data_IF_110534954862
#
_entry.id   IF_110534954862
#
_cell.length_a   1.000
_cell.length_b   1.000
_cell.length_c   1.000
_cell.angle_alpha   90.00
_cell.angle_beta   90.00
_cell.angle_gamma   90.00
#
_symmetry.space_group_name_H-M   'P 1'
#
loop_
_entity.id
_entity.type
_entity.pdbx_description
1 polymer ?
#
# COMPACT_ATOMS: atom_id res chain seq x y z
N UNK A 1 -12.77 25.89 25.41
CA UNK A 1 -11.18 25.73 24.55
C UNK A 1 -11.64 24.26 24.67
N UNK A 2 -12.49 24.05 23.19
CA UNK A 2 -12.18 22.77 22.44
C UNK A 2 -11.33 22.54 21.82
N UNK A 3 -10.46 20.83 22.51
CA UNK A 3 -9.72 20.26 22.03
C UNK A 3 -10.09 19.36 21.12
N UNK A 4 -9.92 19.51 19.49
CA UNK A 4 -10.65 18.24 18.70
C UNK A 4 -9.49 17.32 18.46
N UNK A 5 -9.54 16.43 19.30
CA UNK A 5 -8.73 14.97 18.85
C UNK A 5 -9.70 14.59 17.49
N UNK A 6 -8.44 15.11 16.91
CA UNK A 6 -8.38 14.41 15.34
C UNK A 6 -8.19 13.18 15.19
N UNK A 7 -8.93 12.21 15.91
CA UNK A 7 -8.80 10.28 15.68
C UNK A 7 -8.03 10.73 14.21
N UNK A 8 -7.17 9.40 14.11
CA UNK A 8 -6.77 9.54 12.21
C UNK A 8 -7.26 8.52 12.00
N UNK A 9 -8.03 8.56 11.51
CA UNK A 9 -8.74 7.50 10.18
C UNK A 9 -7.98 7.05 9.51
N UNK A 10 -6.92 6.22 9.66
CA UNK A 10 -6.03 5.36 8.83
C UNK A 10 -7.12 4.36 7.95
N UNK A 11 -7.47 4.99 6.93
CA UNK A 11 -8.22 4.75 5.71
C UNK A 11 -8.80 3.00 5.08
N UNK A 12 -9.71 2.46 5.63
CA UNK A 12 -9.95 0.77 5.37
C UNK A 12 -10.42 1.67 3.58
N UNK A 13 -9.74 1.37 2.53
CA UNK A 13 -10.23 1.78 1.35
C UNK A 13 -9.62 1.21 0.56
N UNK A 14 -9.33 -0.23 0.86
CA UNK A 14 -8.91 -1.33 -0.03
C UNK A 14 -9.60 -2.47 -0.67
N UNK A 15 -10.90 -2.46 -0.82
CA UNK A 15 -11.83 -3.34 -0.87
C UNK A 15 -13.06 -3.15 -1.39
N UNK A 16 -13.20 -2.51 -2.40
CA UNK A 16 -14.43 -2.23 -3.10
C UNK A 16 -14.69 -1.86 -4.74
N UNK A 17 -14.54 -2.44 -5.43
CA UNK A 17 -15.07 -1.87 -6.66
C UNK A 17 -17.09 -1.76 -6.41
N UNK A 18 -17.37 -0.58 -6.60
CA UNK A 18 -18.85 -0.04 -6.41
C UNK A 18 -19.09 0.99 -5.44
N UNK A 19 -19.87 2.09 -6.34
CA UNK A 19 -20.63 3.10 -5.32
C UNK A 19 -22.00 2.84 -5.28
N UNK A 20 -22.07 2.56 -3.58
CA UNK A 20 -23.64 2.08 -3.27
C UNK A 20 -24.02 3.63 -3.22
N UNK A 21 -25.41 4.18 -3.89
CA UNK A 21 -26.45 4.64 -3.98
C UNK A 21 -26.64 4.53 -2.59
N UNK A 22 -26.57 4.98 -1.72
CA UNK A 22 -27.18 5.36 -0.26
C UNK A 22 -29.03 5.81 -0.74
N UNK A 23 -29.85 4.34 -0.44
CA UNK A 23 -31.18 4.23 -0.24
C UNK A 23 -32.09 3.67 0.34
N UNK A 24 -32.28 4.03 1.79
CA UNK A 24 -33.60 3.39 2.51
C UNK A 24 -33.12 3.16 3.42
N UNK A 25 -33.38 3.66 4.40
CA UNK A 25 -33.70 3.57 6.31
C UNK A 25 -34.75 2.84 6.39
N UNK A 26 -35.27 1.29 6.81
CA UNK A 26 -36.63 1.58 7.22
C UNK A 26 -36.17 2.06 8.86
N UNK A 27 -37.48 3.19 9.80
CA UNK A 27 -36.96 3.48 11.08
C UNK A 27 -37.20 2.19 11.80
N UNK A 28 -36.47 1.95 12.46
CA UNK A 28 -36.36 1.56 13.73
C UNK A 28 -36.31 1.82 14.95
N UNK A 29 -37.25 2.36 15.81
CA UNK A 29 -37.53 2.78 17.01
C UNK A 29 -36.93 1.52 18.05
N UNK A 30 -35.39 2.56 18.40
CA UNK A 30 -35.27 1.16 19.61
C UNK A 30 -35.06 2.27 20.94
N UNK A 31 -36.11 2.16 21.96
CA UNK A 31 -36.10 2.57 23.43
C UNK A 31 -34.30 2.88 23.85
N UNK A 32 -34.27 3.83 24.89
CA UNK A 32 -33.00 3.96 25.99
C UNK A 32 -32.71 2.67 26.20
N UNK A 33 -31.69 1.75 25.94
CA UNK A 33 -31.28 1.11 27.26
C UNK A 33 -29.88 1.92 28.19
N UNK A 34 -30.45 1.98 29.13
CA UNK A 34 -29.21 2.95 30.48
C UNK A 34 -28.07 1.68 30.53
N UNK A 35 -26.54 2.25 29.90
CA UNK A 35 -25.49 1.60 29.60
C UNK A 35 -25.06 0.39 30.57
N UNK A 36 -24.57 -0.27 29.57
CA UNK A 36 -23.37 -1.34 30.18
C UNK A 36 -21.83 -0.66 29.59
N UNK A 37 -21.20 0.05 29.84
CA UNK A 37 -19.80 0.38 29.67
C UNK A 37 -18.84 -0.63 30.41
N UNK A 38 -18.93 -1.76 30.24
CA UNK A 38 -17.77 -2.39 30.72
C UNK A 38 -17.03 -3.27 29.35
N UNK A 39 -16.76 -2.31 28.62
CA UNK A 39 -15.74 -2.73 27.22
C UNK A 39 -14.77 -3.25 28.26
N UNK A 40 -14.68 -4.74 28.54
CA UNK A 40 -13.15 -5.59 29.39
C UNK A 40 -12.09 -4.89 29.38
N UNK A 41 -11.54 -4.48 30.69
CA UNK A 41 -10.25 -4.29 30.18
C UNK A 41 -9.12 -4.94 29.37
N UNK A 42 -9.32 -6.40 29.30
CA UNK A 42 -8.89 -7.62 28.68
C UNK A 42 -9.01 -8.04 26.80
N UNK A 43 -10.16 -7.09 27.11
CA UNK A 43 -10.37 -6.67 25.28
C UNK A 43 -9.44 -5.40 24.77
N UNK A 44 -9.38 -4.27 25.48
CA UNK A 44 -8.89 -3.42 25.40
C UNK A 44 -7.35 -3.47 24.70
N UNK A 45 -6.78 -4.67 26.02
CA UNK A 45 -5.02 -4.78 25.77
C UNK A 45 -5.12 -5.99 24.54
N UNK A 46 -5.91 -6.82 24.37
CA UNK A 46 -5.89 -7.40 23.24
C UNK A 46 -5.47 -6.73 21.44
N UNK A 47 -6.31 -5.26 21.28
CA UNK A 47 -6.37 -4.57 20.82
C UNK A 47 -5.23 -4.24 20.08
N UNK A 48 -4.50 -3.43 21.81
CA UNK A 48 -3.35 -2.56 21.63
C UNK A 48 -2.14 -3.57 21.21
N UNK A 49 -2.00 -4.92 21.77
CA UNK A 49 -1.22 -5.88 21.37
C UNK A 49 -1.27 -6.26 19.68
N UNK A 50 -2.36 -6.31 19.34
CA UNK A 50 -2.28 -6.81 17.63
C UNK A 50 -1.80 -5.10 16.90
N UNK A 51 -2.49 -3.49 17.22
CA UNK A 51 -2.06 -3.06 16.78
C UNK A 51 -0.51 -2.71 16.75
N UNK A 52 0.50 -2.88 18.02
CA UNK A 52 1.85 -3.41 18.12
C UNK A 52 2.35 -4.06 17.50
N UNK A 53 1.80 -5.60 17.10
CA UNK A 53 2.00 -6.41 15.47
C UNK A 53 2.28 -5.68 14.48
N UNK A 54 0.52 -4.87 14.17
CA UNK A 54 0.91 -4.50 12.84
C UNK A 54 2.11 -3.53 12.57
N UNK A 55 2.31 -2.69 13.44
CA UNK A 55 3.46 -1.60 13.38
C UNK A 55 4.65 -2.04 13.45
N UNK A 56 5.22 -3.36 13.96
CA UNK A 56 6.10 -3.51 13.87
C UNK A 56 6.07 -4.16 12.89
N UNK A 57 5.56 -5.24 12.13
CA UNK A 57 5.34 -5.53 10.76
C UNK A 57 5.80 -4.27 10.08
N UNK A 58 4.70 -3.17 10.14
CA UNK A 58 5.32 -2.37 9.52
C UNK A 58 6.71 -1.48 9.01
N UNK A 59 7.27 -2.05 10.52
CA UNK A 59 8.26 -0.96 10.39
C UNK A 59 9.39 -2.07 9.91
N UNK A 60 9.17 -3.31 10.14
CA UNK A 60 10.30 -4.27 9.39
C UNK A 60 10.41 -4.77 7.81
N UNK A 61 9.41 -3.69 7.08
CA UNK A 61 9.69 -3.47 5.69
C UNK A 61 10.41 -2.92 5.57
N UNK A 62 11.30 -1.99 6.42
CA UNK A 62 12.76 -1.30 6.28
C UNK A 62 13.95 -2.32 5.96
N UNK A 63 13.82 -3.40 6.26
CA UNK A 63 14.88 -4.15 6.01
C UNK A 63 14.58 -5.07 4.72
N UNK A 64 13.39 -4.40 4.01
CA UNK A 64 13.93 -4.83 2.82
C UNK A 64 14.35 -4.41 1.39
N UNK A 65 14.61 -3.08 2.04
CA UNK A 65 15.09 -1.89 1.57
C UNK A 65 16.80 -2.50 0.51
N UNK A 66 16.48 -2.21 -0.53
CA UNK A 66 17.49 -2.48 -1.66
C UNK A 66 17.20 -4.57 -1.85
N UNK A 67 16.60 -4.83 -1.64
CA UNK A 67 16.30 -6.64 -1.52
C UNK A 67 15.73 -6.80 -3.00
N UNK A 68 15.69 -7.57 -4.36
CA UNK A 68 14.79 -8.28 -4.66
C UNK A 68 13.61 -8.60 -4.16
N UNK A 69 12.78 -8.22 -4.89
CA UNK A 69 11.26 -9.03 -4.38
C UNK A 69 11.51 -10.60 -4.42
N UNK A 70 10.40 -10.90 -3.46
CA UNK A 70 10.38 -12.56 -2.90
C UNK A 70 10.18 -13.35 -4.18
N UNK A 71 10.74 -14.51 -5.00
CA UNK A 71 10.71 -14.84 -5.86
C UNK A 71 10.82 -16.83 -5.67
N UNK A 72 9.99 -17.24 -6.07
CA UNK A 72 9.53 -18.49 -5.27
C UNK A 72 8.31 -18.80 -4.17
N UNK A 73 8.33 -20.46 -3.89
CA UNK A 73 7.09 -20.59 -2.72
C UNK A 73 7.57 -20.05 -1.63
N UNK A 74 6.81 -19.19 -0.94
CA UNK A 74 6.75 -18.36 0.55
C UNK A 74 6.61 -20.06 1.54
N UNK A 75 7.05 -20.25 2.31
CA UNK A 75 6.68 -21.27 3.21
C UNK A 75 6.44 -20.97 4.87
N UNK A 76 7.28 -19.23 4.94
CA UNK A 76 7.50 -19.05 5.95
C UNK A 76 6.15 -17.84 6.02
N UNK A 77 5.86 -16.88 6.98
CA UNK A 77 5.89 -15.56 6.99
C UNK A 77 6.70 -14.73 7.20
N UNK A 78 6.93 -13.73 6.39
CA UNK A 78 8.09 -12.53 6.27
C UNK A 78 7.94 -11.72 7.28
N UNK A 79 8.90 -11.48 8.29
CA UNK A 79 8.56 -10.37 9.09
C UNK A 79 8.08 -8.95 9.00
N UNK A 80 7.76 -8.26 8.22
CA UNK A 80 7.37 -7.20 7.71
C UNK A 80 5.64 -7.35 7.19
N UNK A 81 5.54 -8.80 7.21
CA UNK A 81 3.85 -9.19 7.32
C UNK A 81 3.37 -9.63 8.30
N UNK A 82 2.60 -8.97 9.38
CA UNK A 82 1.89 -9.40 10.56
C UNK A 82 1.36 -10.39 10.64
N UNK A 83 0.88 -11.42 11.83
CA UNK A 83 0.36 -12.87 11.94
C UNK A 83 -1.46 -12.71 11.59
N UNK A 84 -1.65 -11.43 11.39
CA UNK A 84 -2.67 -11.46 10.76
C UNK A 84 -3.26 -11.13 9.40
N UNK A 85 -2.15 -10.01 8.97
CA UNK A 85 -2.04 -10.26 7.37
C UNK A 85 -1.86 -11.47 6.96
N UNK A 86 -0.88 -12.59 7.35
CA UNK A 86 -0.33 -13.43 7.19
C UNK A 86 -1.78 -14.50 6.83
N UNK A 87 -2.42 -14.27 7.96
CA UNK A 87 -3.76 -15.44 8.09
C UNK A 87 -4.50 -15.10 6.71
N UNK A 88 -4.89 -14.04 6.50
CA UNK A 88 -5.42 -13.29 5.33
C UNK A 88 -4.97 -13.79 4.07
N UNK A 89 -3.41 -13.56 3.73
CA UNK A 89 -2.62 -13.59 2.45
C UNK A 89 -3.11 -15.00 2.34
N UNK A 90 -2.85 -16.04 2.92
CA UNK A 90 -2.79 -17.15 3.06
C UNK A 90 -4.30 -17.64 2.79
N UNK A 91 -5.41 -17.14 3.33
CA UNK A 91 -6.60 -17.35 2.63
C UNK A 91 -6.87 -17.05 1.19
N UNK A 92 -6.39 -16.08 1.11
CA UNK A 92 -6.71 -15.54 -0.41
C UNK A 92 -6.33 -16.29 -1.25
N UNK A 93 -4.77 -16.48 -0.97
CA UNK A 93 -4.31 -17.11 -2.14
C UNK A 93 -4.47 -19.13 -2.37
N UNK A 94 -5.28 -19.32 -1.10
CA UNK A 94 -6.02 -21.00 -1.64
C UNK A 94 -6.96 -20.96 -2.47
N UNK A 95 -7.45 -20.03 -2.30
CA UNK A 95 -8.56 -19.81 -3.44
C UNK A 95 -8.48 -19.72 -4.92
N UNK A 96 -7.51 -19.60 -5.36
CA UNK A 96 -6.69 -19.78 -6.40
C UNK A 96 -6.14 -21.18 -7.22
N UNK A 97 -6.26 -21.03 -8.48
CA UNK A 97 -5.24 -22.82 -8.74
C UNK A 97 -4.05 -22.87 -8.93
N UNK A 98 -3.51 -21.41 -8.66
CA UNK A 98 -1.73 -21.69 -8.09
C UNK A 98 -1.18 -20.64 -7.08
N UNK A 99 -1.85 -21.69 -5.89
CA UNK A 99 -2.04 -20.44 -4.61
C UNK A 99 -0.49 -20.50 -3.66
N UNK A 100 0.19 -20.87 -4.19
CA UNK A 100 1.66 -20.79 -3.47
C UNK A 100 2.48 -19.50 -4.62
N UNK A 101 2.30 -19.69 -6.03
CA UNK A 101 2.65 -18.35 -6.82
C UNK A 101 1.51 -17.06 -6.48
N UNK A 102 0.10 -17.38 -5.93
CA UNK A 102 -0.57 -16.40 -5.60
C UNK A 102 -0.22 -15.46 -3.92
N UNK A 103 0.06 -16.46 -3.28
CA UNK A 103 0.43 -16.09 -2.21
C UNK A 103 1.91 -15.16 -1.80
N UNK A 104 2.77 -16.08 -3.13
CA UNK A 104 4.77 -14.74 -3.07
C UNK A 104 3.43 -13.62 -3.77
N UNK A 105 3.01 -13.59 -5.06
CA UNK A 105 2.58 -12.47 -5.50
C UNK A 105 2.03 -11.51 -4.57
N UNK A 106 0.76 -11.81 -3.93
CA UNK A 106 0.22 -10.80 -2.93
C UNK A 106 1.39 -10.37 -1.62
N UNK A 107 1.84 -10.92 -0.73
CA UNK A 107 3.00 -10.70 -0.12
C UNK A 107 4.20 -9.86 -0.87
N UNK A 108 4.73 -9.61 -2.15
CA UNK A 108 5.26 -8.95 -2.61
C UNK A 108 4.33 -7.17 -2.68
N UNK A 109 2.81 -7.60 -3.24
CA UNK A 109 2.17 -6.51 -3.51
C UNK A 109 2.45 -5.71 -1.98
N UNK A 110 2.14 -6.63 -0.81
CA UNK A 110 1.67 -6.10 0.83
C UNK A 110 3.19 -5.31 0.68
N UNK A 111 4.15 -5.84 0.17
CA UNK A 111 5.87 -5.06 0.89
C UNK A 111 6.06 -4.01 -0.29
N UNK A 112 5.05 -3.56 -1.20
CA UNK A 112 5.28 -2.37 -1.68
C UNK A 112 4.25 -1.80 -1.25
N UNK A 113 2.82 -1.88 -1.15
CA UNK A 113 2.20 -0.98 -0.24
C UNK A 113 2.84 -0.47 1.15
N UNK A 114 3.33 -1.46 2.03
CA UNK A 114 4.17 -0.49 2.72
C UNK A 114 5.42 0.39 2.88
N UNK A 115 5.81 0.04 1.78
CA UNK A 115 6.81 0.61 1.34
C UNK A 115 6.66 2.09 1.01
N UNK A 116 5.60 2.06 0.21
CA UNK A 116 5.07 3.19 -0.67
C UNK A 116 4.38 4.82 0.72
N UNK A 117 3.61 3.62 1.30
CA UNK A 117 3.28 3.68 3.12
C UNK A 117 4.37 4.65 3.43
N UNK A 118 5.48 4.11 4.48
CA UNK A 118 6.78 4.31 4.77
C UNK A 118 7.41 5.25 4.43
N UNK A 119 7.15 5.74 2.35
CA UNK A 119 8.09 6.76 1.76
C UNK A 119 7.36 8.34 2.13
N UNK A 120 6.10 7.62 2.09
CA UNK A 120 4.81 9.11 2.63
C UNK A 120 4.93 9.18 3.49
N UNK A 121 4.97 8.49 4.84
CA UNK A 121 5.46 9.57 6.19
C UNK A 121 6.53 10.15 6.39
N UNK A 122 7.61 9.82 5.51
CA UNK A 122 8.99 10.08 5.60
C UNK A 122 8.61 11.75 4.53
N UNK A 123 8.05 12.19 4.16
CA UNK A 123 7.57 13.02 3.46
C UNK A 123 8.14 14.57 4.66
N UNK A 124 8.87 15.32 4.68
CA UNK A 124 8.49 16.51 5.09
C UNK A 124 9.49 16.21 7.08
N UNK A 125 9.98 15.01 7.03
CA UNK A 125 10.92 14.73 8.03
C UNK A 125 12.80 14.91 7.58
N UNK A 126 13.41 15.03 8.48
CA UNK A 126 14.43 15.16 8.24
C UNK A 126 15.24 13.44 7.38
N UNK A 127 14.71 12.90 7.39
CA UNK A 127 15.21 11.68 6.84
C UNK A 127 15.25 11.40 4.94
N UNK A 128 15.87 12.00 4.24
CA UNK A 128 16.35 12.64 3.05
C UNK A 128 16.61 11.10 2.49
N UNK A 129 17.32 10.49 2.98
CA UNK A 129 18.93 9.26 2.28
C UNK A 129 17.90 8.48 2.20
N UNK A 130 16.90 8.08 3.83
CA UNK A 130 15.94 6.74 3.36
C UNK A 130 14.84 7.05 2.76
N UNK A 131 14.27 8.12 2.66
CA UNK A 131 12.96 8.08 1.89
C UNK A 131 12.97 8.04 0.30
N UNK A 132 14.36 8.58 0.08
CA UNK A 132 15.26 8.23 -1.20
C UNK A 132 15.46 6.83 -1.60
N UNK A 133 15.81 6.56 -0.47
CA UNK A 133 15.96 4.54 -1.10
C UNK A 133 14.45 4.20 -1.13
N UNK A 134 13.91 4.30 -0.25
CA UNK A 134 12.10 3.40 -0.84
C UNK A 134 11.84 4.25 -2.56
N UNK A 135 12.03 5.25 -2.19
CA UNK A 135 11.79 5.84 -3.71
C UNK A 135 12.14 5.20 -4.58
N UNK A 136 13.68 5.20 -4.70
CA UNK A 136 13.88 4.11 -5.83
C UNK A 136 13.40 3.09 -6.07
N UNK A 137 13.27 1.83 -4.68
CA UNK A 137 12.97 0.77 -4.77
C UNK A 137 11.20 0.83 -5.45
N UNK A 138 10.74 1.93 -4.67
CA UNK A 138 9.60 1.90 -5.43
C UNK A 138 9.25 2.27 -7.11
N UNK A 139 9.94 2.85 -7.68
CA UNK A 139 10.32 2.87 -9.11
C UNK A 139 10.40 1.45 -9.65
N UNK A 140 11.27 0.92 -9.42
CA UNK A 140 12.12 -0.38 -9.60
C UNK A 140 11.15 -1.49 -9.81
N UNK A 141 10.13 -1.73 -8.55
CA UNK A 141 9.12 -1.98 -8.50
C UNK A 141 8.37 -2.36 -9.01
N UNK A 142 7.43 -0.83 -9.62
CA UNK A 142 6.48 -0.43 -10.42
C UNK A 142 6.11 -1.21 -11.35
N UNK A 143 6.78 -1.58 -12.37
CA UNK A 143 6.70 -2.21 -13.67
C UNK A 143 6.14 -3.45 -13.36
N UNK A 144 6.73 -4.45 -12.35
CA UNK A 144 6.17 -5.53 -12.08
C UNK A 144 4.88 -5.56 -11.08
N UNK A 145 4.29 -4.34 -10.84
CA UNK A 145 3.01 -4.52 -10.33
C UNK A 145 1.57 -4.31 -11.81
N UNK A 146 2.63 -3.80 -12.57
CA UNK A 146 1.87 -3.16 -13.96
C UNK A 146 1.39 -4.68 -14.65
N UNK A 147 2.65 -5.03 -14.80
CA UNK A 147 2.52 -6.50 -15.43
C UNK A 147 1.54 -7.36 -14.59
N UNK A 148 1.39 -7.56 -13.55
CA UNK A 148 0.53 -7.98 -12.73
C UNK A 148 -0.74 -7.43 -12.26
N UNK A 149 -1.09 -6.68 -13.16
CA UNK A 149 -2.27 -6.11 -13.43
C UNK A 149 -2.31 -5.46 -11.77
N UNK A 150 -1.75 -5.10 -10.57
CA UNK A 150 -2.02 -4.85 -9.39
C UNK A 150 -2.33 -3.26 -9.49
N UNK A 151 -1.57 -2.60 -10.45
CA UNK A 151 -1.63 -1.18 -11.12
C UNK A 151 -1.54 -0.78 -12.08
N UNK A 152 -2.98 0.21 -12.45
CA UNK A 152 -2.88 0.73 -13.95
C UNK A 152 -1.36 1.52 -14.33
N UNK A 153 -1.30 1.75 -15.80
CA UNK A 153 -0.65 2.51 -15.95
C UNK A 153 -0.42 3.87 -15.98
N UNK A 154 -1.64 4.20 -15.93
CA UNK A 154 -2.18 5.94 -15.42
C UNK A 154 -1.54 6.10 -13.60
N UNK A 155 -1.99 5.21 -12.96
CA UNK A 155 -1.88 5.35 -11.72
C UNK A 155 -0.14 5.11 -11.05
N UNK A 156 0.39 3.94 -12.27
CA UNK A 156 1.88 4.18 -12.31
C UNK A 156 2.56 5.31 -12.97
N UNK A 157 2.23 5.74 -13.96
CA UNK A 157 2.96 7.14 -14.16
C UNK A 157 2.72 8.31 -13.16
N UNK A 158 1.47 8.40 -12.47
CA UNK A 158 1.44 9.25 -11.48
C UNK A 158 2.30 8.86 -9.93
N UNK A 159 2.55 7.78 -9.96
CA UNK A 159 3.58 7.48 -8.76
C UNK A 159 4.84 7.91 -9.46
N UNK A 160 5.56 7.39 -10.33
CA UNK A 160 6.50 7.58 -11.22
C UNK A 160 6.68 8.77 -10.93
N UNK A 161 6.03 9.90 -11.35
CA UNK A 161 6.13 11.71 -10.93
C UNK A 161 6.10 11.90 -10.04
N UNK A 162 5.77 11.34 -8.62
CA UNK A 162 5.74 11.77 -7.49
C UNK A 162 7.19 11.41 -6.81
N UNK A 163 7.57 10.12 -7.16
CA UNK A 163 8.69 9.68 -6.67
C UNK A 163 10.12 10.26 -7.71
N UNK A 164 9.94 10.84 -8.88
CA UNK A 164 10.66 11.46 -9.52
C UNK A 164 11.15 12.76 -9.01
N UNK A 165 10.11 13.46 -8.91
CA UNK A 165 9.92 14.81 -8.31
C UNK A 165 10.87 15.00 -6.63
N UNK A 166 10.40 14.12 -6.19
CA UNK A 166 11.37 13.88 -4.69
C UNK A 166 12.96 13.87 -4.74
N UNK A 167 12.97 12.22 -5.76
CA UNK A 167 14.47 12.42 -6.44
C UNK A 167 15.57 13.34 -7.15
N UNK A 168 14.68 13.96 -7.92
CA UNK A 168 15.51 14.86 -8.73
C UNK A 168 15.27 16.08 -9.21
N UNK A 169 15.98 17.16 -8.31
CA UNK A 169 15.56 18.63 -8.48
C UNK A 169 15.45 19.15 -10.11
N UNK A 170 16.84 18.69 -10.34
CA UNK A 170 16.72 19.16 -11.89
C UNK A 170 15.46 18.98 -13.40
N UNK A 171 14.44 19.95 -13.47
CA UNK A 171 13.74 19.46 -14.32
C UNK A 171 13.75 19.07 -15.96
N UNK A 172 14.85 19.31 -16.57
CA UNK A 172 15.44 18.08 -17.71
C UNK A 172 15.94 16.57 -17.22
N UNK A 173 16.60 16.97 -16.24
CA UNK A 173 16.75 15.03 -15.95
C UNK A 173 15.67 15.04 -15.35
N UNK A 174 15.00 15.27 -14.72
CA UNK A 174 13.18 14.73 -14.37
C UNK A 174 12.80 14.25 -15.35
N UNK A 175 12.56 14.82 -16.67
CA UNK A 175 11.77 14.75 -17.89
C UNK A 175 12.41 13.71 -18.37
N UNK A 176 13.40 13.90 -18.61
CA UNK A 176 14.37 12.47 -19.63
C UNK A 176 13.95 10.93 -18.58
N UNK A 177 14.11 11.20 -17.16
CA UNK A 177 13.86 10.11 -16.50
C UNK A 177 12.14 9.59 -16.33
N UNK A 178 11.27 10.32 -16.08
CA UNK A 178 9.81 10.25 -16.74
C UNK A 178 9.90 9.32 -18.20
N UNK A 179 10.41 9.74 -18.89
CA UNK A 179 10.04 8.78 -20.30
C UNK A 179 10.60 7.94 -20.12
N UNK A 180 11.92 7.91 -19.49
CA UNK A 180 12.53 5.95 -19.55
C UNK A 180 11.05 5.31 -18.32
N UNK A 181 11.39 5.95 -17.44
CA UNK A 181 10.12 5.07 -16.43
C UNK A 181 8.57 5.02 -17.07
N UNK A 182 8.01 5.76 -18.20
CA UNK A 182 7.21 5.65 -18.63
C UNK A 182 7.07 4.12 -19.47
N UNK A 183 8.36 4.23 -20.12
CA UNK A 183 8.67 2.91 -21.35
C UNK A 183 8.42 1.42 -20.61
N UNK A 184 9.17 1.59 -19.55
CA UNK A 184 9.34 0.47 -18.24
C UNK A 184 7.78 -0.05 -18.37
N UNK A 185 6.84 0.30 -18.18
CA UNK A 185 5.47 0.48 -17.93
C UNK A 185 4.59 0.31 -18.97
N UNK A 186 5.55 0.43 -20.53
CA UNK A 186 4.45 0.09 -22.16
C UNK A 186 3.81 1.41 -22.42
N UNK A 187 4.24 2.28 -21.55
CA UNK A 187 3.59 3.83 -22.15
C UNK A 187 4.80 4.48 -22.98
N UNK A 188 4.46 3.91 -24.94
CA UNK A 188 5.14 4.67 -25.81
C UNK A 188 4.34 5.59 -26.13
N UNK A 189 5.09 6.66 -26.14
CA UNK A 189 4.21 7.96 -26.73
C UNK A 189 4.66 8.20 -28.00
N UNK A 190 3.60 6.93 -28.73
CA UNK A 190 3.86 7.49 -30.50
C UNK A 190 3.63 8.73 -30.20
N UNK A 191 4.46 9.74 -30.99
CA UNK A 191 3.88 10.48 -31.59
C UNK A 191 3.50 10.17 -32.99
N UNK A 192 2.23 10.23 -33.17
CA UNK A 192 1.67 10.75 -34.56
C UNK A 192 2.06 11.59 -35.21
N UNK A 193 2.53 10.92 -35.71
CA UNK A 193 3.66 11.97 -37.17
C UNK A 193 2.12 11.41 -37.94
N UNK A 194 1.03 12.88 -38.08
CA UNK A 194 0.15 12.75 -38.97
C UNK A 194 0.82 13.59 -39.82
N UNK A 195 1.66 12.51 -40.91
CA UNK A 195 1.89 13.45 -41.87
C UNK A 195 1.28 13.25 -43.09
N UNK A 196 0.94 14.43 -43.84
CA UNK A 196 0.56 14.87 -44.88
C UNK A 196 -0.74 15.26 -44.57
#
# INVERSE_FOLDING_TARGET
>A
MIVILMAGAALLWWLLPGNPKATNSPAHDIAAIPGDTTQSEEGNEQYRELAQQQEQAARAVEHQLGKPEISGTIDERPDFVSPMEWRVLKSVAAGQPDSDRELTRLVNRLRFAKLREHWDKLKGSDHDQERHAIARQLLDDIPQRVDQQEMDASQAQQLQQQLLADLISDPQKRRQRAAEEARRIGITFEMQSSRS
#
